data_IF_749515704713
#
_entry.id   IF_749515704713
#
_cell.length_a   1.000
_cell.length_b   1.000
_cell.length_c   1.000
_cell.angle_alpha   90.00
_cell.angle_beta   90.00
_cell.angle_gamma   90.00
#
_symmetry.space_group_name_H-M   'P 1'
#
loop_
_entity.id
_entity.type
_entity.pdbx_description
1 polymer ?
#
# COMPACT_ATOMS: atom_id res chain seq x y z
N UNK A 1 19.40 4.31 13.21
CA UNK A 1 20.33 5.13 13.47
C UNK A 1 21.37 4.45 13.37
N UNK A 2 21.97 4.17 12.08
CA UNK A 2 23.15 3.82 11.57
C UNK A 2 23.46 4.47 10.58
N UNK A 3 22.94 5.07 9.20
CA UNK A 3 23.42 6.39 8.54
C UNK A 3 23.81 7.96 9.42
N UNK A 4 23.49 7.96 10.41
CA UNK A 4 23.97 8.95 11.41
C UNK A 4 25.14 9.13 11.64
N UNK A 5 25.72 7.84 11.73
CA UNK A 5 27.58 7.34 12.29
C UNK A 5 28.14 7.60 11.08
N UNK A 6 27.63 6.80 9.72
CA UNK A 6 28.45 7.59 8.25
C UNK A 6 28.71 8.58 8.23
N UNK A 7 28.03 9.38 8.74
CA UNK A 7 27.96 10.92 8.16
C UNK A 7 29.23 12.16 9.50
N UNK A 8 30.14 12.60 8.76
CA UNK A 8 30.73 13.60 9.43
C UNK A 8 29.99 14.21 10.89
N UNK A 9 29.43 14.12 10.77
CA UNK A 9 27.80 15.22 11.58
C UNK A 9 28.76 16.86 11.75
N UNK A 10 28.79 17.21 10.95
CA UNK A 10 29.43 18.57 10.47
C UNK A 10 28.10 19.73 10.59
N UNK A 11 26.83 18.99 9.97
CA UNK A 11 25.59 19.51 9.69
C UNK A 11 26.01 21.01 9.08
N UNK A 12 26.62 20.98 7.97
CA UNK A 12 26.90 21.50 7.04
C UNK A 12 26.12 22.41 6.17
N UNK A 13 25.09 21.73 5.64
CA UNK A 13 23.77 21.47 4.91
C UNK A 13 24.05 21.68 3.60
N UNK A 14 25.17 21.27 2.97
CA UNK A 14 25.37 21.15 1.46
C UNK A 14 24.57 20.32 1.10
N UNK A 15 23.63 19.54 1.28
CA UNK A 15 23.22 18.31 1.38
C UNK A 15 21.32 18.79 1.00
N UNK A 16 21.32 20.44 1.75
CA UNK A 16 19.95 20.91 2.00
C UNK A 16 19.29 20.58 3.19
N UNK A 17 19.76 19.65 3.77
CA UNK A 17 19.01 19.54 5.09
C UNK A 17 19.83 20.02 6.57
N UNK A 18 18.81 20.65 7.45
CA UNK A 18 18.97 21.35 8.31
C UNK A 18 20.47 20.46 9.15
N UNK A 19 20.35 19.93 9.62
CA UNK A 19 20.83 18.73 10.17
C UNK A 19 21.41 17.63 9.56
N UNK A 20 22.96 16.86 9.99
CA UNK A 20 23.26 15.09 9.88
C UNK A 20 22.03 14.82 10.32
N UNK A 21 21.68 14.83 11.38
CA UNK A 21 20.56 13.76 12.10
C UNK A 21 19.16 13.95 11.26
N UNK A 22 18.87 15.12 11.02
CA UNK A 22 17.88 15.39 9.66
C UNK A 22 17.74 14.48 8.23
N UNK A 23 19.09 14.76 7.76
CA UNK A 23 19.10 14.23 6.49
C UNK A 23 19.12 12.65 6.71
N UNK A 24 19.78 11.67 8.03
CA UNK A 24 19.86 11.13 8.05
C UNK A 24 18.40 9.89 8.29
N UNK A 25 17.74 11.06 8.77
CA UNK A 25 16.17 10.45 8.99
C UNK A 25 15.39 10.23 7.75
N UNK A 26 16.19 11.38 6.86
CA UNK A 26 15.41 11.56 4.95
C UNK A 26 15.64 10.46 4.45
N UNK A 27 17.20 10.09 4.75
CA UNK A 27 17.81 8.53 3.98
C UNK A 27 16.49 7.64 4.22
N UNK A 28 16.88 7.81 5.96
CA UNK A 28 15.82 6.25 6.48
C UNK A 28 14.66 5.89 6.06
N UNK A 29 13.85 7.13 5.79
CA UNK A 29 12.52 7.35 5.32
C UNK A 29 12.70 7.09 3.89
N UNK A 30 13.58 7.09 2.94
CA UNK A 30 13.36 6.91 1.51
C UNK A 30 13.55 8.01 0.91
N UNK A 31 13.88 9.21 1.69
CA UNK A 31 13.18 10.66 0.43
C UNK A 31 14.75 11.21 0.38
N UNK A 32 15.46 10.49 0.47
CA UNK A 32 16.85 11.23 -0.28
C UNK A 32 17.64 9.97 -0.08
N UNK A 33 19.04 9.87 -0.89
CA UNK A 33 19.32 8.70 -0.84
C UNK A 33 20.73 8.91 -0.37
N UNK A 34 21.98 8.40 0.48
CA UNK A 34 23.02 9.16 0.97
C UNK A 34 24.36 8.92 0.06
N UNK A 35 23.95 9.05 -1.28
CA UNK A 35 24.83 9.86 -1.89
C UNK A 35 24.74 11.70 -2.27
N UNK A 36 23.49 11.88 -1.77
CA UNK A 36 23.44 13.18 -1.94
C UNK A 36 24.11 14.23 -0.80
N UNK A 37 24.79 13.40 0.26
CA UNK A 37 25.64 14.06 1.05
C UNK A 37 27.11 14.31 0.17
N UNK A 38 27.67 15.38 -0.14
CA UNK A 38 28.60 16.15 -0.71
C UNK A 38 29.98 15.15 0.09
N UNK A 39 29.89 14.82 1.33
CA UNK A 39 31.08 15.17 2.55
C UNK A 39 31.33 13.34 2.41
N UNK A 40 30.30 12.71 2.01
CA UNK A 40 30.41 10.39 2.45
C UNK A 40 31.31 10.43 1.13
N UNK A 41 31.62 9.68 1.73
CA UNK A 41 33.04 9.38 0.87
C UNK A 41 32.02 7.59 -0.64
N UNK A 42 32.82 7.84 -1.13
CA UNK A 42 32.61 6.27 -1.99
C UNK A 42 32.39 4.97 -2.09
N UNK A 43 32.91 4.72 -0.82
CA UNK A 43 33.51 3.88 -0.48
C UNK A 43 32.65 3.47 0.63
N UNK A 44 32.00 4.36 0.96
CA UNK A 44 30.71 3.98 2.48
C UNK A 44 29.34 4.07 1.33
N UNK A 45 29.60 4.52 1.03
CA UNK A 45 28.39 4.72 -0.50
C UNK A 45 28.50 3.47 -0.61
N UNK A 46 29.64 2.60 -1.01
CA UNK A 46 29.16 1.59 -1.81
C UNK A 46 28.87 0.21 -0.88
N UNK A 47 29.59 0.85 0.53
CA UNK A 47 29.69 -0.62 1.80
C UNK A 47 27.72 -0.38 1.98
N UNK A 48 27.56 0.97 2.16
CA UNK A 48 25.72 0.87 2.64
C UNK A 48 25.12 0.75 1.07
N UNK A 49 25.63 0.66 0.11
CA UNK A 49 24.59 0.32 -0.84
C UNK A 49 24.84 -1.00 -1.88
N UNK A 50 25.67 -2.05 -0.59
CA UNK A 50 25.78 -3.16 -1.34
C UNK A 50 24.95 -3.75 -0.15
N UNK A 51 24.52 -3.39 1.12
CA UNK A 51 23.37 -3.50 1.59
C UNK A 51 21.99 -2.95 1.59
N UNK A 52 22.27 -2.40 0.31
CA UNK A 52 21.03 -1.38 -0.19
C UNK A 52 20.74 -1.60 -1.76
N UNK A 53 21.72 -2.39 -2.11
CA UNK A 53 20.19 -3.59 -3.14
C UNK A 53 19.27 -3.73 -2.24
N UNK A 54 18.21 -3.13 -2.59
CA UNK A 54 16.71 -4.17 -1.87
C UNK A 54 17.06 -5.31 -2.31
N UNK A 55 17.13 -6.18 -2.07
CA UNK A 55 16.76 -7.52 -2.04
C UNK A 55 15.46 -7.63 -1.86
N UNK A 56 14.43 -7.34 -2.47
CA UNK A 56 13.38 -7.63 -2.33
C UNK A 56 13.24 -9.05 -1.80
N UNK A 57 12.45 -8.38 -0.50
CA UNK A 57 12.20 -9.86 0.07
C UNK A 57 11.25 -11.30 -0.62
N UNK A 58 11.72 -12.27 -0.25
CA UNK A 58 11.14 -13.34 -0.97
C UNK A 58 9.41 -13.23 -1.45
N UNK A 59 9.20 -12.63 -0.69
CA UNK A 59 7.23 -12.17 -0.19
C UNK A 59 7.55 -11.60 -1.09
N UNK A 60 8.18 -10.15 -1.41
CA UNK A 60 7.89 -9.12 -2.29
C UNK A 60 8.08 -9.69 -3.71
N UNK A 61 9.05 -10.11 -3.89
CA UNK A 61 9.09 -10.84 -5.54
C UNK A 61 8.10 -11.52 -5.84
N UNK A 62 7.74 -12.68 -4.42
CA UNK A 62 6.22 -13.50 -4.94
C UNK A 62 5.51 -12.44 -5.37
N UNK A 63 5.00 -11.47 -4.47
CA UNK A 63 4.07 -10.57 -4.35
C UNK A 63 3.50 -9.64 -5.57
N UNK A 64 4.88 -9.78 -6.25
CA UNK A 64 5.01 -8.51 -7.58
C UNK A 64 4.65 -9.68 -8.44
N UNK A 65 5.09 -11.35 -8.89
CA UNK A 65 4.89 -12.24 -9.64
C UNK A 65 3.51 -12.30 -9.53
N UNK A 66 3.03 -12.06 -8.31
CA UNK A 66 1.64 -12.56 -8.40
C UNK A 66 0.44 -11.34 -9.24
N UNK A 67 0.95 -9.83 -8.73
CA UNK A 67 0.71 -9.26 -9.58
C UNK A 67 0.06 -8.96 -10.77
N UNK A 68 1.35 -9.36 -11.63
CA UNK A 68 1.60 -9.35 -12.66
C UNK A 68 0.67 -10.52 -13.16
N UNK A 69 0.51 -11.78 -12.60
CA UNK A 69 -0.12 -12.44 -13.15
C UNK A 69 -1.67 -12.48 -13.10
N UNK A 70 -2.12 -11.34 -12.34
CA UNK A 70 -3.66 -11.13 -11.98
C UNK A 70 -3.99 -9.59 -13.23
N UNK A 71 -2.28 -9.20 -13.39
CA UNK A 71 -2.83 -7.93 -14.53
C UNK A 71 -2.85 -8.56 -15.86
N UNK A 72 -2.05 -9.99 -16.24
CA UNK A 72 -2.55 -11.04 -17.56
C UNK A 72 -3.72 -11.17 -17.51
N UNK A 73 -4.86 -11.42 -16.49
CA UNK A 73 -5.78 -11.96 -16.14
C UNK A 73 -6.62 -11.25 -16.77
N UNK A 74 -6.93 -9.54 -15.96
CA UNK A 74 -7.52 -8.57 -16.56
C UNK A 74 -7.30 -8.09 -18.37
N UNK A 75 -6.34 -8.84 -18.60
CA UNK A 75 -6.58 -8.46 -20.20
C UNK A 75 -7.28 -8.99 -21.39
N UNK A 76 -7.72 -10.29 -20.54
CA UNK A 76 -8.56 -10.99 -21.00
C UNK A 76 -10.00 -10.94 -20.46
N UNK A 77 -10.61 -9.93 -19.87
CA UNK A 77 -11.39 -9.74 -19.31
C UNK A 77 -12.46 -8.21 -20.05
N UNK A 78 -13.57 -8.50 -19.85
CA UNK A 78 -14.36 -7.94 -20.19
C UNK A 78 -14.37 -6.34 -19.22
N UNK A 79 -13.59 -4.86 -19.25
CA UNK A 79 -14.17 -4.21 -18.46
C UNK A 79 -15.51 -3.39 -18.15
N UNK A 80 -16.19 -3.75 -19.38
CA UNK A 80 -17.26 -3.02 -19.34
C UNK A 80 -18.74 -3.95 -18.62
N UNK A 81 -18.39 -5.52 -18.38
CA UNK A 81 -19.14 -6.42 -18.22
C UNK A 81 -18.78 -6.08 -16.22
N UNK A 82 -17.44 -6.35 -16.15
CA UNK A 82 -17.43 -6.14 -14.62
C UNK A 82 -17.36 -4.60 -14.24
N UNK A 83 -17.47 -3.60 -14.84
CA UNK A 83 -18.59 -2.54 -14.41
C UNK A 83 -19.53 -2.82 -14.00
N UNK A 84 -20.59 -3.61 -14.87
CA UNK A 84 -22.16 -3.87 -14.40
C UNK A 84 -22.22 -5.01 -12.69
N UNK A 85 -20.84 -5.77 -12.71
CA UNK A 85 -21.04 -6.22 -11.73
C UNK A 85 -20.60 -5.69 -10.23
N UNK A 86 -19.48 -5.03 -10.98
CA UNK A 86 -18.91 -4.12 -9.43
C UNK A 86 -19.77 -2.96 -9.26
N UNK A 87 -20.40 -2.46 -9.63
CA UNK A 87 -21.18 -0.92 -9.67
C UNK A 87 -19.83 0.17 -10.12
N UNK A 88 -19.38 -0.50 -10.90
CA UNK A 88 -18.31 0.82 -11.53
C UNK A 88 -18.61 1.36 -12.46
N UNK A 89 -17.92 2.38 -12.86
CA UNK A 89 -18.14 3.31 -14.12
C UNK A 89 -16.49 3.42 -15.59
N UNK A 90 -17.12 3.29 -16.33
CA UNK A 90 -16.01 3.19 -17.11
C UNK A 90 -15.59 4.82 -17.83
N UNK A 91 -14.79 5.32 -17.87
CA UNK A 91 -14.33 6.40 -18.32
C UNK A 91 -13.25 6.67 -18.59
N UNK A 92 -13.15 7.39 -20.77
CA UNK A 92 -11.61 7.07 -20.91
C UNK A 92 -11.17 5.65 -21.27
N UNK A 93 -11.89 4.18 -21.33
CA UNK A 93 -11.27 3.37 -21.51
C UNK A 93 -10.92 2.55 -20.11
N UNK A 94 -11.33 3.53 -19.61
CA UNK A 94 -10.46 2.83 -17.83
C UNK A 94 -12.09 2.75 -16.92
N UNK A 95 -12.15 1.76 -16.39
CA UNK A 95 -12.95 0.87 -15.29
C UNK A 95 -12.60 1.91 -13.85
N UNK A 96 -13.73 2.29 -13.22
CA UNK A 96 -13.33 3.17 -11.92
C UNK A 96 -14.16 2.52 -10.98
N UNK A 97 -13.61 2.22 -10.03
CA UNK A 97 -14.37 1.91 -9.20
C UNK A 97 -14.54 2.57 -7.31
N UNK A 98 -14.90 2.57 -6.73
CA UNK A 98 -14.82 3.42 -5.01
C UNK A 98 -14.55 2.11 -4.40
N UNK A 99 -13.12 2.67 -3.63
CA UNK A 99 -12.63 1.79 -2.34
C UNK A 99 -12.18 2.77 -1.71
N UNK A 100 -13.18 2.26 0.00
CA UNK A 100 -13.22 3.52 0.47
C UNK A 100 -13.23 5.01 0.47
N UNK A 101 -14.42 4.72 -0.69
CA UNK A 101 -15.00 6.13 -0.82
C UNK A 101 -13.68 6.95 -1.89
N UNK A 102 -12.49 6.48 -2.35
CA UNK A 102 -11.94 6.96 -3.15
C UNK A 102 -11.98 6.65 -4.30
N UNK A 103 -11.79 6.60 -5.54
CA UNK A 103 -11.28 6.51 -6.82
C UNK A 103 -10.62 5.79 -7.48
N UNK A 104 -10.64 4.11 -7.69
CA UNK A 104 -9.31 4.02 -8.55
C UNK A 104 -9.96 3.35 -9.32
N UNK A 105 -8.94 3.66 -10.83
CA UNK A 105 -9.36 3.05 -12.28
C UNK A 105 -8.04 2.31 -12.56
N UNK A 106 -8.71 1.14 -13.47
CA UNK A 106 -8.26 0.42 -14.05
C UNK A 106 -8.20 0.45 -15.59
N UNK A 107 -7.25 0.33 -16.68
CA UNK A 107 -7.09 -0.17 -17.71
C UNK A 107 -7.21 -1.43 -18.11
N UNK A 108 -7.62 -1.68 -19.24
CA UNK A 108 -7.57 -2.82 -20.16
C UNK A 108 -6.09 -3.78 -20.16
N UNK A 109 -5.19 -3.07 -19.80
CA UNK A 109 -3.53 -3.60 -19.22
C UNK A 109 -3.53 -4.03 -18.00
N UNK A 110 -3.90 -3.85 -17.14
CA UNK A 110 -3.87 -3.87 -15.76
C UNK A 110 -3.46 -2.78 -14.86
N UNK A 111 -2.98 -1.82 -15.70
CA UNK A 111 -2.49 -0.40 -14.50
C UNK A 111 -3.35 -0.03 -13.75
N UNK A 112 -3.18 0.20 -12.58
CA UNK A 112 -4.04 1.06 -11.95
C UNK A 112 -3.21 2.16 -11.74
N UNK A 113 -4.61 3.23 -11.12
CA UNK A 113 -4.58 4.99 -11.58
C UNK A 113 -5.41 5.33 -9.84
N UNK A 114 -4.90 6.11 -9.07
CA UNK A 114 -5.56 6.73 -8.24
C UNK A 114 -4.72 8.23 -7.09
N UNK A 115 -5.72 8.45 -7.18
CA UNK A 115 -5.38 9.96 -6.15
C UNK A 115 -4.09 9.79 -5.14
N UNK A 116 -4.35 8.39 -4.49
CA UNK A 116 -3.60 7.59 -3.21
C UNK A 116 -2.54 6.50 -4.03
N UNK A 117 -1.65 6.78 -3.02
CA UNK A 117 -0.53 5.88 -3.26
C UNK A 117 -1.65 3.95 -3.04
N UNK A 118 -1.20 3.43 -4.33
CA UNK A 118 -1.57 1.82 -3.88
C UNK A 118 -0.48 1.20 -3.71
N UNK A 119 -0.59 0.30 -2.63
CA UNK A 119 0.13 -0.45 -2.23
C UNK A 119 -0.25 -2.22 -2.63
N UNK A 120 1.05 -3.08 -2.93
CA UNK A 120 0.23 -4.41 -3.06
C UNK A 120 -0.90 -5.16 -2.16
N UNK A 121 -0.51 -4.97 -1.18
CA UNK A 121 -1.94 -5.19 -0.15
C UNK A 121 -3.36 -4.81 -0.41
N UNK A 122 -3.84 -3.99 -1.31
CA UNK A 122 -4.25 -3.04 -1.98
C UNK A 122 -5.04 -3.54 -3.86
N UNK A 123 -3.52 -3.66 -3.94
CA UNK A 123 -3.83 -3.99 -5.69
C UNK A 123 -4.32 -5.72 -5.68
N UNK A 124 -3.32 -6.44 -4.79
CA UNK A 124 -4.02 -8.34 -5.15
C UNK A 124 -5.79 -8.36 -4.82
N UNK A 125 -5.93 -7.32 -3.55
CA UNK A 125 -7.55 -7.99 -3.26
C UNK A 125 -8.36 -7.28 -4.22
N UNK A 126 -7.82 -5.89 -4.76
CA UNK A 126 -8.74 -5.62 -5.69
C UNK A 126 -8.85 -6.04 -7.26
N UNK A 127 -7.67 -6.53 -7.91
CA UNK A 127 -7.67 -7.19 -9.05
C UNK A 127 -8.32 -8.60 -8.90
N UNK A 128 -7.78 -9.46 -8.09
CA UNK A 128 -8.41 -10.65 -7.66
C UNK A 128 -10.47 -10.52 -7.61
N UNK A 129 -10.68 -9.49 -6.62
CA UNK A 129 -11.82 -9.25 -6.92
C UNK A 129 -12.46 -8.65 -8.07
N UNK A 130 -11.68 -8.07 -9.19
CA UNK A 130 -12.49 -7.96 -10.40
C UNK A 130 -12.25 -9.02 -11.11
N UNK A 131 -11.50 -9.85 -10.92
CA UNK A 131 -11.17 -11.15 -11.61
C UNK A 131 -12.65 -11.83 -11.30
N UNK A 132 -12.76 -12.50 -10.33
CA UNK A 132 -13.17 -13.17 -9.38
C UNK A 132 -15.00 -13.03 -9.28
N UNK A 133 -15.38 -11.58 -9.24
CA UNK A 133 -16.47 -11.31 -9.32
C UNK A 133 -17.50 -11.31 -9.39
N UNK A 134 -18.38 -11.95 -8.50
CA UNK A 134 -19.86 -12.88 -9.51
C UNK A 134 -21.10 -11.50 -10.06
N UNK A 135 -20.90 -10.41 -9.56
CA UNK A 135 -22.04 -9.15 -9.18
C UNK A 135 -23.16 -10.03 -8.23
N UNK A 136 -22.78 -10.43 -7.48
CA UNK A 136 -24.31 -10.93 -6.93
C UNK A 136 -24.50 -9.33 -5.88
N UNK A 137 -25.84 -9.12 -5.22
CA UNK A 137 -26.22 -8.52 -4.43
C UNK A 137 -25.88 -8.55 -2.74
N UNK A 138 -24.87 -7.51 -2.18
CA UNK A 138 -24.49 -7.56 -0.87
C UNK A 138 -25.81 -8.39 0.08
N UNK A 139 -25.70 -9.22 0.78
CA UNK A 139 -26.80 -10.08 1.93
C UNK A 139 -26.82 -9.11 2.75
N UNK A 140 -26.12 -8.27 3.05
CA UNK A 140 -27.01 -7.25 3.94
C UNK A 140 -26.09 -7.43 5.24
N UNK A 141 -25.74 -8.90 5.65
CA UNK A 141 -25.55 -9.57 6.59
C UNK A 141 -24.39 -9.57 6.84
N UNK A 142 -23.55 -9.31 8.21
CA UNK A 142 -22.20 -8.84 8.62
C UNK A 142 -22.19 -10.20 9.43
N UNK A 143 -21.17 -10.39 8.54
CA UNK A 143 -20.81 -11.83 9.69
C UNK A 143 -19.05 -11.74 10.26
N UNK A 144 -18.66 -12.33 11.15
CA UNK A 144 -17.34 -12.66 11.93
C UNK A 144 -16.67 -13.29 11.08
N UNK A 145 -15.27 -12.73 11.27
CA UNK A 145 -13.71 -13.09 10.10
C UNK A 145 -14.02 -14.58 10.15
N UNK A 146 -14.51 -15.27 11.30
CA UNK A 146 -14.09 -16.74 11.69
C UNK A 146 -15.15 -17.56 11.27
N UNK A 147 -16.29 -16.62 10.41
CA UNK A 147 -17.37 -17.26 9.75
C UNK A 147 -17.12 -18.03 8.22
N UNK A 148 -16.07 -16.91 7.80
CA UNK A 148 -15.72 -17.08 6.54
C UNK A 148 -14.80 -18.13 6.69
N UNK A 149 -14.58 -18.93 5.15
CA UNK A 149 -14.21 -19.69 4.60
C UNK A 149 -12.91 -19.35 4.92
N UNK A 150 -12.26 -21.07 5.41
CA UNK A 150 -10.83 -20.66 6.13
C UNK A 150 -10.44 -19.88 7.39
N UNK A 151 -11.59 -18.98 8.01
CA UNK A 151 -11.81 -17.78 8.67
C UNK A 151 -10.92 -18.34 10.34
N UNK A 152 -11.83 -19.80 10.54
CA UNK A 152 -11.38 -20.30 11.58
C UNK A 152 -9.82 -20.46 12.52
N UNK A 153 -9.15 -20.81 11.36
CA UNK A 153 -7.61 -21.05 11.53
C UNK A 153 -7.19 -19.40 11.62
N UNK A 154 -7.64 -18.60 11.09
CA UNK A 154 -6.59 -17.39 11.11
C UNK A 154 -7.54 -16.32 12.62
N UNK A 155 -8.80 -16.68 12.81
CA UNK A 155 -9.46 -15.72 13.48
C UNK A 155 -8.47 -15.86 15.33
N UNK A 156 -7.41 -16.71 15.93
CA UNK A 156 -6.92 -16.02 17.03
C UNK A 156 -6.10 -14.63 16.27
N UNK A 157 -5.18 -15.33 15.36
CA UNK A 157 -4.39 -14.39 15.09
C UNK A 157 -4.64 -12.96 14.62
N UNK A 158 -6.04 -12.51 13.67
CA UNK A 158 -6.35 -11.65 13.35
C UNK A 158 -7.11 -11.11 14.00
N UNK A 159 -7.62 -11.34 15.50
CA UNK A 159 -8.55 -11.04 16.95
C UNK A 159 -7.05 -10.64 17.40
N UNK A 160 -5.78 -10.76 17.46
CA UNK A 160 -4.54 -9.97 18.60
C UNK A 160 -4.30 -9.00 17.43
N UNK A 161 -4.06 -8.94 16.37
CA UNK A 161 -3.20 -7.81 15.37
C UNK A 161 -4.20 -7.21 14.93
N UNK A 162 -5.80 -7.26 14.74
CA UNK A 162 -6.44 -6.40 14.03
C UNK A 162 -7.31 -5.67 14.93
N UNK A 163 -8.08 -6.39 15.41
CA UNK A 163 -9.43 -6.03 16.52
C UNK A 163 -9.33 -5.46 17.67
N UNK A 164 -8.24 -6.27 18.73
CA UNK A 164 -7.55 -5.48 19.71
C UNK A 164 -6.69 -4.26 19.81
N UNK A 165 -6.33 -3.97 18.98
CA UNK A 165 -5.18 -2.36 18.79
C UNK A 165 -6.50 -1.92 17.75
N UNK A 166 -7.51 -2.23 16.90
CA UNK A 166 -8.31 -1.26 16.53
C UNK A 166 -9.30 -1.03 17.34
N UNK A 167 -9.38 -2.06 18.16
CA UNK A 167 -10.45 -1.60 19.51
C UNK A 167 -10.08 -0.33 20.36
N UNK A 168 -8.60 -0.56 20.68
CA UNK A 168 -7.96 0.61 21.86
C UNK A 168 -7.92 1.67 20.94
N UNK A 169 -8.10 1.61 19.96
CA UNK A 169 -8.00 2.94 18.85
C UNK A 169 -9.42 3.99 19.17
N UNK A 170 -10.15 3.01 19.11
CA UNK A 170 -11.55 3.01 19.15
C UNK A 170 -11.71 3.74 21.04
N UNK A 171 -11.62 3.11 21.23
CA UNK A 171 -11.48 3.44 23.07
C UNK A 171 -10.52 4.84 23.38
N UNK A 172 -9.78 5.03 22.55
CA UNK A 172 -8.56 6.20 22.89
C UNK A 172 -9.07 7.19 22.17
N UNK A 173 -8.93 6.89 21.23
CA UNK A 173 -8.98 8.39 19.99
C UNK A 173 -10.97 8.48 19.08
N UNK A 174 -11.56 8.58 19.95
CA UNK A 174 -13.05 8.00 19.24
C UNK A 174 -13.07 9.09 18.33
N UNK A 175 -12.71 10.36 18.63
CA UNK A 175 -12.67 11.44 17.14
C UNK A 175 -12.17 11.11 15.67
N UNK A 176 -11.36 10.72 16.36
CA UNK A 176 -10.54 9.77 14.55
C UNK A 176 -11.51 9.14 14.04
N UNK A 177 -12.82 8.20 14.61
CA UNK A 177 -12.99 7.55 13.61
C UNK A 177 -13.91 8.21 12.90
N UNK A 178 -14.48 10.01 13.50
CA UNK A 178 -15.42 10.91 12.99
C UNK A 178 -14.72 11.41 11.74
N UNK A 179 -13.23 11.42 11.87
CA UNK A 179 -12.41 11.78 10.86
C UNK A 179 -12.32 11.09 9.79
N UNK A 180 -12.30 10.08 10.41
CA UNK A 180 -12.01 9.09 9.00
C UNK A 180 -13.41 8.77 8.12
N UNK A 181 -14.08 8.45 8.38
CA UNK A 181 -15.80 8.99 7.88
C UNK A 181 -15.56 9.79 7.11
N UNK A 182 -15.28 11.53 7.40
CA UNK A 182 -15.22 12.56 6.76
C UNK A 182 -14.17 12.83 5.70
N UNK A 183 -13.07 12.14 5.70
CA UNK A 183 -11.79 11.94 5.09
C UNK A 183 -12.18 10.95 3.92
N UNK A 184 -12.41 9.55 4.02
CA UNK A 184 -12.88 8.33 3.07
C UNK A 184 -14.77 8.80 2.54
N UNK A 185 -15.07 9.88 3.03
CA UNK A 185 -16.96 9.70 2.55
C UNK A 185 -17.27 8.88 2.78
N UNK A 186 -16.85 8.05 3.80
CA UNK A 186 -18.36 7.43 5.04
C UNK A 186 -19.50 8.06 4.57
N UNK A 187 -20.15 7.37 4.15
CA UNK A 187 -22.18 7.98 3.76
C UNK A 187 -22.89 6.70 4.76
#
# INVERSE_FOLDING_TARGET
MEIFKLLDKSNCRDCGEKTCLAFAGAVYQGKQHLNECPKISKETIQQYNGDQSQEKTSIEIEMNGFVEDLKKQIQSIDLLSIAVKTGGRIFNNKLTIKILGKDISIDSQGNLYSDIHLHQWITIPLLSYLIDCKGLPLSETWVPFRELKNGKTFAPLYEQRCEKPLKKVADTYTDLFEDMVHLFNGR
#
